data_IF_434272654607
#
_entry.id   IF_434272654607
#
_cell.length_a   1.000
_cell.length_b   1.000
_cell.length_c   1.000
_cell.angle_alpha   90.00
_cell.angle_beta   90.00
_cell.angle_gamma   90.00
#
_symmetry.space_group_name_H-M   'P 1'
#
loop_
_entity.id
_entity.type
_entity.pdbx_description
1 polymer ?
#
# COMPACT_ATOMS: atom_id res chain seq x y z
N UNK A 1 89.93 -33.55 -23.29
CA UNK A 1 88.67 -34.83 -22.71
C UNK A 1 88.13 -33.70 -21.89
N UNK A 2 86.70 -34.55 -22.68
CA UNK A 2 85.66 -34.81 -22.38
C UNK A 2 84.44 -34.38 -21.25
N UNK A 3 83.56 -33.46 -22.39
CA UNK A 3 81.92 -34.65 -22.40
C UNK A 3 81.15 -34.17 -21.21
N UNK A 4 79.73 -33.69 -21.75
CA UNK A 4 78.41 -33.29 -21.00
C UNK A 4 77.96 -32.29 -20.29
N UNK A 5 76.69 -31.69 -20.58
CA UNK A 5 75.65 -31.85 -21.08
C UNK A 5 74.91 -30.73 -20.39
N UNK A 6 73.72 -30.18 -21.41
CA UNK A 6 72.52 -29.68 -20.82
C UNK A 6 72.38 -28.67 -19.95
N UNK A 7 71.74 -27.82 -19.61
CA UNK A 7 69.74 -27.45 -21.19
C UNK A 7 69.66 -25.86 -20.86
N UNK A 8 69.66 -25.43 -21.80
CA UNK A 8 68.34 -24.32 -22.12
C UNK A 8 67.25 -24.46 -21.64
N UNK A 9 66.40 -24.11 -20.61
CA UNK A 9 65.24 -24.63 -20.42
C UNK A 9 64.42 -23.25 -19.69
N UNK A 10 63.68 -21.86 -20.35
CA UNK A 10 62.41 -21.71 -20.76
C UNK A 10 62.11 -20.43 -19.19
N UNK A 11 62.81 -19.58 -19.39
CA UNK A 11 62.04 -18.26 -18.65
C UNK A 11 60.62 -17.67 -19.42
N UNK A 12 59.52 -18.06 -19.56
CA UNK A 12 58.46 -17.52 -19.99
C UNK A 12 57.04 -17.69 -19.04
N UNK A 13 57.08 -18.04 -17.72
CA UNK A 13 55.90 -18.16 -16.75
C UNK A 13 55.74 -17.57 -15.22
N UNK A 14 55.76 -15.97 -16.16
CA UNK A 14 54.80 -14.88 -14.87
C UNK A 14 54.57 -14.07 -15.00
N UNK A 15 53.43 -14.02 -15.78
CA UNK A 15 52.45 -13.41 -16.28
C UNK A 15 51.21 -13.89 -17.14
N UNK A 16 50.63 -14.23 -16.33
CA UNK A 16 49.14 -14.99 -16.76
C UNK A 16 48.15 -15.06 -15.20
N UNK A 17 48.53 -14.23 -14.47
CA UNK A 17 48.04 -14.36 -13.36
C UNK A 17 47.04 -13.32 -12.99
N UNK A 18 46.84 -12.11 -13.32
CA UNK A 18 46.13 -11.12 -13.69
C UNK A 18 45.23 -10.43 -14.13
N UNK A 19 44.73 -11.41 -15.31
CA UNK A 19 43.55 -11.57 -16.50
C UNK A 19 42.87 -11.86 -15.92
N UNK A 20 42.65 -12.91 -15.48
CA UNK A 20 41.87 -14.06 -15.05
C UNK A 20 40.36 -13.23 -13.62
N UNK A 21 41.35 -13.15 -13.26
CA UNK A 21 40.42 -12.17 -12.01
C UNK A 21 39.51 -11.27 -12.43
N UNK A 22 39.78 -10.41 -13.32
CA UNK A 22 39.25 -9.34 -13.60
C UNK A 22 38.18 -9.76 -14.58
N UNK A 23 37.72 -10.59 -15.25
CA UNK A 23 36.70 -10.85 -16.08
C UNK A 23 35.72 -11.76 -15.29
N UNK A 24 35.78 -11.86 -14.04
CA UNK A 24 34.63 -12.15 -13.00
C UNK A 24 33.73 -10.80 -12.27
N UNK A 25 34.39 -10.18 -12.26
CA UNK A 25 34.28 -9.20 -11.72
C UNK A 25 33.01 -7.93 -12.44
N UNK A 26 33.27 -8.03 -13.64
CA UNK A 26 32.48 -6.99 -14.70
C UNK A 26 31.26 -7.18 -14.21
N UNK A 27 30.68 -8.77 -14.66
CA UNK A 27 28.90 -8.49 -15.06
C UNK A 27 28.52 -8.50 -13.21
N UNK A 28 29.41 -8.75 -12.62
CA UNK A 28 28.78 -8.47 -11.29
C UNK A 28 28.30 -7.01 -10.57
N UNK A 29 29.20 -5.91 -11.25
CA UNK A 29 29.24 -4.76 -10.92
C UNK A 29 28.03 -4.47 -11.66
N UNK A 30 28.05 -5.05 -13.08
CA UNK A 30 26.98 -3.66 -14.06
C UNK A 30 25.57 -4.76 -13.65
N UNK A 31 25.00 -5.99 -12.86
CA UNK A 31 24.17 -6.50 -12.30
C UNK A 31 23.88 -5.26 -10.68
N UNK A 32 25.04 -5.03 -9.81
CA UNK A 32 24.78 -4.61 -8.59
C UNK A 32 24.09 -3.32 -9.30
N UNK A 33 24.39 -2.26 -10.13
CA UNK A 33 23.96 -1.21 -11.11
C UNK A 33 22.83 -1.37 -11.47
N UNK A 34 22.41 -2.13 -12.05
CA UNK A 34 21.47 -2.64 -12.43
C UNK A 34 20.23 -2.54 -11.00
N UNK A 35 20.39 -3.36 -10.47
CA UNK A 35 19.59 -3.66 -8.76
C UNK A 35 19.19 -2.51 -8.20
N UNK A 36 20.59 -1.80 -8.21
CA UNK A 36 20.27 -0.40 -7.78
C UNK A 36 19.30 0.64 -8.44
N UNK A 37 19.51 0.51 -9.64
CA UNK A 37 18.21 1.10 -10.45
C UNK A 37 16.89 0.91 -10.39
N UNK A 38 16.61 -0.58 -10.20
CA UNK A 38 15.43 -0.77 -9.46
C UNK A 38 15.02 -0.74 -8.53
N UNK A 39 16.18 -0.75 -7.11
CA UNK A 39 15.37 -0.22 -5.90
C UNK A 39 15.42 1.03 -5.98
N UNK A 40 16.04 2.14 -6.43
CA UNK A 40 15.92 3.83 -6.59
C UNK A 40 14.31 3.59 -7.50
N UNK A 41 14.03 3.46 -8.28
CA UNK A 41 13.12 3.33 -9.40
C UNK A 41 11.62 2.91 -8.35
N UNK A 42 11.63 1.71 -7.34
CA UNK A 42 10.76 1.27 -6.64
C UNK A 42 10.34 2.12 -5.29
N UNK A 43 11.59 2.95 -4.57
CA UNK A 43 11.28 3.61 -3.47
C UNK A 43 10.78 5.11 -4.11
N UNK A 44 11.13 5.39 -5.41
CA UNK A 44 10.48 6.70 -6.00
C UNK A 44 8.70 6.43 -5.79
N UNK A 45 8.44 5.29 -6.70
CA UNK A 45 7.05 4.95 -6.80
C UNK A 45 6.41 4.98 -4.95
N UNK A 46 7.62 4.13 -4.17
CA UNK A 46 6.23 4.15 -2.61
C UNK A 46 6.43 5.60 -2.70
N UNK A 47 7.49 6.62 -2.07
CA UNK A 47 7.10 8.11 -1.94
C UNK A 47 6.18 8.55 -2.39
N UNK A 48 6.05 8.02 -4.00
CA UNK A 48 4.56 9.00 -4.54
C UNK A 48 3.23 8.52 -3.94
N UNK A 49 3.03 7.12 -3.98
CA UNK A 49 2.14 6.49 -3.62
C UNK A 49 1.61 6.65 -1.91
N UNK A 50 2.64 6.65 -1.27
CA UNK A 50 2.30 6.74 0.47
C UNK A 50 1.68 8.56 0.36
N UNK A 51 2.31 9.65 -0.55
CA UNK A 51 1.84 10.93 -0.52
C UNK A 51 0.18 10.40 -0.73
N UNK A 52 -0.12 9.83 -1.79
CA UNK A 52 -1.08 9.45 -2.16
C UNK A 52 -2.75 8.89 -1.40
N UNK A 53 -1.57 7.87 -0.92
CA UNK A 53 -2.14 6.76 -0.23
C UNK A 53 -1.80 6.57 1.54
N UNK A 54 -1.77 7.90 2.30
CA UNK A 54 -1.16 7.85 3.81
C UNK A 54 -1.31 6.30 4.39
N UNK A 55 -2.40 6.26 4.26
CA UNK A 55 -2.86 4.67 5.17
C UNK A 55 -2.26 3.73 4.85
N UNK A 56 -1.64 3.42 3.54
CA UNK A 56 -1.00 2.20 2.84
C UNK A 56 0.75 2.26 3.89
N UNK A 57 1.88 3.53 3.71
CA UNK A 57 2.44 4.10 4.26
C UNK A 57 2.75 3.74 5.93
N UNK A 58 1.40 3.78 6.41
CA UNK A 58 1.62 3.60 7.70
C UNK A 58 1.81 1.73 8.26
N UNK A 59 0.80 1.14 7.67
CA UNK A 59 0.38 -0.36 7.60
C UNK A 59 1.97 -0.81 7.05
N UNK A 60 2.29 -0.60 6.18
CA UNK A 60 4.18 -0.73 5.91
C UNK A 60 5.27 -0.40 7.12
N UNK A 61 5.07 0.91 7.88
CA UNK A 61 5.48 1.04 9.10
C UNK A 61 6.75 2.12 8.75
N UNK A 62 5.87 2.71 7.93
CA UNK A 62 6.07 4.22 7.42
C UNK A 62 5.61 5.31 8.29
N UNK A 63 6.17 5.88 9.41
CA UNK A 63 5.28 6.67 10.12
C UNK A 63 5.26 8.45 9.64
N UNK A 64 5.80 8.56 8.84
CA UNK A 64 5.65 9.71 7.94
C UNK A 64 4.46 10.77 7.94
N UNK A 65 3.67 10.02 7.20
CA UNK A 65 2.40 10.06 6.99
C UNK A 65 1.12 9.61 7.98
N UNK A 66 1.53 9.34 9.16
CA UNK A 66 0.35 8.84 10.29
C UNK A 66 -0.49 9.85 10.70
N UNK A 67 -0.18 11.34 10.67
CA UNK A 67 -1.13 12.40 10.75
C UNK A 67 -1.97 12.72 9.32
N UNK A 68 -1.99 12.02 8.37
CA UNK A 68 -2.85 12.31 7.13
C UNK A 68 -3.18 10.83 6.73
N UNK A 69 -4.60 11.55 6.15
CA UNK A 69 -5.47 10.06 5.91
C UNK A 69 -5.97 11.04 4.44
N UNK A 70 -5.61 9.64 3.25
CA UNK A 70 -5.95 9.76 1.99
C UNK A 70 -7.11 10.75 1.25
N UNK A 71 -7.36 11.50 0.39
CA UNK A 71 -8.73 11.50 -0.43
C UNK A 71 -9.47 9.91 -0.90
N UNK A 72 -10.12 9.63 -0.41
CA UNK A 72 -10.51 8.51 -1.43
C UNK A 72 -11.58 9.15 -2.52
N UNK A 73 -11.64 10.06 -2.44
CA UNK A 73 -12.77 10.96 -3.85
C UNK A 73 -12.84 9.79 -4.90
N UNK A 74 -13.60 9.68 -6.28
CA UNK A 74 -13.55 9.70 -7.33
C UNK A 74 -12.09 10.09 -8.13
N UNK A 75 -11.84 11.25 -7.77
CA UNK A 75 -11.01 12.06 -8.27
C UNK A 75 -9.55 11.47 -8.09
N UNK A 76 -9.44 11.73 -6.87
CA UNK A 76 -8.12 11.20 -6.37
C UNK A 76 -8.19 9.78 -6.51
N UNK A 77 -8.79 8.33 -6.46
CA UNK A 77 -8.64 7.45 -6.87
C UNK A 77 -8.50 7.45 -8.31
N UNK A 78 -8.79 8.38 -9.37
CA UNK A 78 -8.18 8.29 -10.74
C UNK A 78 -6.76 8.45 -10.65
N UNK A 79 -6.23 9.69 -9.89
CA UNK A 79 -4.97 9.93 -9.61
C UNK A 79 -3.86 8.15 -9.41
N UNK A 80 -4.38 8.00 -8.16
CA UNK A 80 -4.01 6.44 -7.84
C UNK A 80 -3.74 5.54 -9.09
N UNK A 81 -4.57 5.24 -10.03
CA UNK A 81 -4.45 4.27 -11.26
C UNK A 81 -3.67 4.98 -11.89
N UNK A 82 -3.31 6.48 -12.21
CA UNK A 82 -2.71 6.62 -13.06
C UNK A 82 -1.55 6.59 -12.73
N UNK A 83 -1.28 6.78 -11.32
CA UNK A 83 0.41 6.62 -10.80
C UNK A 83 0.83 5.23 -11.27
N UNK A 84 0.23 4.14 -11.11
CA UNK A 84 -0.13 2.92 -10.74
C UNK A 84 0.92 2.07 -12.42
N UNK A 85 -0.18 3.11 -13.46
CA UNK A 85 -0.12 3.12 -14.65
C UNK A 85 1.15 3.33 -15.46
N UNK A 86 0.97 4.97 -15.39
CA UNK A 86 2.13 5.21 -15.46
C UNK A 86 3.56 4.77 -14.90
N UNK A 87 3.71 4.01 -13.67
CA UNK A 87 4.79 3.75 -13.60
C UNK A 87 4.59 2.01 -14.44
N UNK A 88 4.03 1.31 -14.16
CA UNK A 88 3.50 -0.01 -14.79
C UNK A 88 4.58 0.09 -16.67
N UNK A 89 4.27 1.22 -16.83
CA UNK A 89 4.38 1.33 -18.21
C UNK A 89 6.25 1.89 -18.70
N UNK A 90 6.89 2.91 -16.72
CA UNK A 90 8.17 2.94 -17.36
C UNK A 90 8.68 2.04 -16.47
N UNK A 91 8.51 0.70 -15.82
CA UNK A 91 9.46 -0.15 -15.19
C UNK A 91 10.21 -0.50 -16.17
N UNK A 92 9.92 -0.87 -17.74
CA UNK A 92 10.84 -2.03 -18.60
C UNK A 92 11.33 -0.70 -19.28
N UNK A 93 10.97 0.47 -19.11
CA UNK A 93 11.80 1.86 -20.06
C UNK A 93 12.86 1.83 -19.46
N UNK A 94 12.85 2.00 -17.80
CA UNK A 94 14.01 2.55 -16.86
C UNK A 94 14.69 1.20 -16.51
N UNK A 95 14.39 0.26 -16.34
CA UNK A 95 15.23 -0.82 -16.12
C UNK A 95 15.34 -1.88 -16.94
N UNK A 96 16.54 -2.09 -17.07
CA UNK A 96 16.67 -3.58 -18.09
C UNK A 96 16.89 -4.81 -17.77
N UNK A 97 15.61 -5.10 -17.84
CA UNK A 97 15.51 -6.87 -17.13
C UNK A 97 16.76 -7.87 -16.99
N UNK A 98 17.42 -7.94 -18.22
CA UNK A 98 18.15 -8.57 -18.62
C UNK A 98 19.93 -8.29 -17.99
N UNK A 99 20.03 -7.31 -17.54
CA UNK A 99 21.09 -6.74 -16.32
C UNK A 99 20.96 -6.74 -15.21
N UNK A 100 19.58 -7.08 -14.72
CA UNK A 100 19.46 -7.30 -12.95
C UNK A 100 20.20 -8.74 -12.74
N UNK A 101 20.23 -8.86 -11.42
CA UNK A 101 20.80 -10.25 -11.06
C UNK A 101 19.53 -11.11 -11.06
N UNK A 102 19.59 -12.34 -10.34
CA UNK A 102 18.59 -13.07 -10.14
C UNK A 102 17.34 -12.69 -9.24
N UNK A 103 18.06 -12.59 -8.41
CA UNK A 103 17.45 -11.98 -7.24
C UNK A 103 16.39 -10.01 -7.57
N UNK A 104 17.03 -9.30 -8.53
CA UNK A 104 16.99 -8.56 -8.80
C UNK A 104 15.45 -8.45 -10.34
N UNK A 105 16.04 -9.80 -10.92
CA UNK A 105 14.77 -10.59 -11.90
C UNK A 105 13.47 -10.27 -11.27
N UNK A 106 13.67 -11.41 -10.28
CA UNK A 106 12.23 -11.50 -9.16
C UNK A 106 11.94 -10.54 -8.75
N UNK A 107 12.52 -9.18 -7.83
CA UNK A 107 11.99 -8.75 -7.44
C UNK A 107 11.28 -7.60 -8.71
N UNK A 108 11.96 -7.38 -9.55
CA UNK A 108 11.20 -6.94 -10.66
C UNK A 108 9.81 -7.34 -11.14
N UNK A 109 9.83 -9.42 -10.96
CA UNK A 109 8.52 -9.51 -11.45
C UNK A 109 7.52 -9.47 -10.64
N UNK A 110 7.82 -9.77 -9.54
CA UNK A 110 6.99 -9.06 -8.37
C UNK A 110 6.66 -7.89 -8.13
N UNK A 111 7.16 -6.85 -8.59
CA UNK A 111 6.79 -5.40 -8.75
C UNK A 111 5.79 -5.08 -9.95
N UNK A 112 6.15 -5.74 -10.78
CA UNK A 112 5.47 -5.71 -12.22
C UNK A 112 3.91 -6.31 -11.93
N UNK A 113 3.93 -7.26 -11.22
CA UNK A 113 2.82 -7.80 -11.29
C UNK A 113 2.13 -7.37 -10.12
N UNK A 114 2.37 -6.95 -8.92
CA UNK A 114 1.94 -5.89 -7.64
C UNK A 114 1.17 -5.13 -9.16
N UNK A 115 1.93 -4.30 -9.54
CA UNK A 115 1.07 -3.01 -10.55
C UNK A 115 0.16 -3.73 -11.52
N UNK A 116 0.04 -4.25 -12.24
CA UNK A 116 -0.74 -5.28 -13.00
C UNK A 116 -2.13 -5.39 -12.24
N UNK A 117 -1.82 -5.99 -10.91
CA UNK A 117 -2.74 -6.58 -10.25
C UNK A 117 -3.74 -6.07 -9.96
N UNK A 118 -3.23 -5.09 -9.16
CA UNK A 118 -3.86 -3.43 -8.62
C UNK A 118 -5.02 -2.93 -9.84
N UNK A 119 -4.11 -2.72 -11.18
CA UNK A 119 -4.57 -2.06 -12.39
C UNK A 119 -5.95 -3.37 -12.91
N UNK A 120 -5.93 -4.45 -12.16
CA UNK A 120 -7.20 -5.55 -12.71
C UNK A 120 -7.90 -5.14 -11.80
N UNK A 121 -7.81 -5.05 -10.21
CA UNK A 121 -8.81 -5.02 -9.24
C UNK A 121 -9.29 -3.90 -9.55
N UNK A 122 -9.04 -2.72 -10.04
CA UNK A 122 -9.72 -1.41 -9.80
C UNK A 122 -10.51 -2.06 -10.96
N UNK A 123 -10.25 -2.30 -12.57
CA UNK A 123 -11.31 -2.56 -13.40
C UNK A 123 -12.32 -3.62 -13.47
N UNK A 124 -11.93 -4.54 -12.29
CA UNK A 124 -12.84 -5.56 -12.35
C UNK A 124 -13.96 -5.62 -11.25
N UNK A 125 -13.61 -5.11 -10.18
CA UNK A 125 -14.32 -5.21 -8.69
C UNK A 125 -14.84 -4.32 -8.18
N UNK A 126 -14.44 -2.82 -8.62
CA UNK A 126 -15.45 -1.55 -8.48
C UNK A 126 -15.58 -1.14 -6.61
N UNK A 127 -14.68 -1.58 -6.04
CA UNK A 127 -14.98 -1.87 -4.65
C UNK A 127 -15.35 -0.39 -3.89
N UNK A 128 -15.25 0.77 -3.99
CA UNK A 128 -15.51 1.68 -3.85
C UNK A 128 -17.42 2.50 -3.89
N UNK A 129 -17.57 1.79 -5.41
CA UNK A 129 -19.02 1.73 -5.89
C UNK A 129 -19.92 0.45 -4.85
N UNK A 130 -19.96 -0.95 -5.21
CA UNK A 130 -19.85 -2.07 -4.68
C UNK A 130 -19.59 -2.79 -3.36
N UNK A 131 -18.87 -2.33 -2.64
CA UNK A 131 -18.71 -2.92 -1.24
C UNK A 131 -18.61 -1.62 -0.66
N UNK A 132 -19.63 -1.46 0.67
CA UNK A 132 -19.31 -0.32 1.45
C UNK A 132 -18.54 -1.32 3.02
N UNK A 133 -17.98 -2.01 2.76
CA UNK A 133 -16.64 -2.61 3.69
C UNK A 133 -15.63 -1.51 3.63
N UNK A 134 -15.25 -1.28 2.53
CA UNK A 134 -14.16 -0.77 1.86
C UNK A 134 -13.83 0.56 2.42
N UNK A 135 -15.09 1.40 3.12
CA UNK A 135 -14.92 2.58 4.02
C UNK A 135 -14.72 2.34 4.94
N UNK A 136 -14.91 0.95 5.88
CA UNK A 136 -14.34 0.67 7.08
C UNK A 136 -12.70 0.74 6.98
N UNK A 137 -11.73 0.12 5.93
CA UNK A 137 -10.57 0.93 6.05
C UNK A 137 -9.92 2.06 6.64
N UNK A 138 -10.48 3.14 6.43
CA UNK A 138 -10.43 4.54 6.05
C UNK A 138 -11.09 5.13 7.53
N UNK A 139 -12.08 4.16 7.77
CA UNK A 139 -13.00 5.18 8.44
C UNK A 139 -12.66 4.82 10.13
N UNK A 140 -12.11 3.32 10.29
CA UNK A 140 -11.92 2.55 11.63
C UNK A 140 -10.70 2.04 11.64
N UNK A 141 -10.35 1.72 10.40
CA UNK A 141 -8.78 0.95 10.44
C UNK A 141 -7.57 1.58 10.41
N UNK A 142 -7.92 2.49 9.65
CA UNK A 142 -6.82 3.84 9.51
C UNK A 142 -6.35 4.82 11.45
N UNK A 143 -7.60 4.59 11.95
CA UNK A 143 -7.21 5.39 13.09
C UNK A 143 -7.14 3.95 14.82
N UNK A 144 -7.45 3.44 14.25
CA UNK A 144 -7.33 1.84 15.32
C UNK A 144 -5.75 1.15 15.11
N UNK A 145 -4.98 1.20 13.50
CA UNK A 145 -3.13 0.91 13.51
C UNK A 145 -2.91 1.59 14.77
N UNK A 146 -2.88 3.10 14.30
CA UNK A 146 -2.11 4.33 15.02
C UNK A 146 -2.35 3.87 16.70
N UNK A 147 -3.24 3.41 17.53
CA UNK A 147 -3.69 2.83 18.46
C UNK A 147 -3.69 2.10 19.16
N UNK A 148 -3.62 0.72 18.34
CA UNK A 148 -3.41 -0.51 18.88
C UNK A 148 -2.01 -1.36 17.87
N UNK A 149 -1.71 -0.84 16.64
CA UNK A 149 -0.58 -1.38 16.41
C UNK A 149 1.06 -0.49 16.38
N UNK A 150 0.94 0.51 16.23
CA UNK A 150 1.76 1.74 16.66
C UNK A 150 2.84 1.25 17.68
N UNK A 151 3.92 1.28 17.08
CA UNK A 151 5.08 1.28 18.33
C UNK A 151 5.81 2.65 18.99
N UNK A 152 5.19 4.47 17.98
CA UNK A 152 5.29 5.28 18.56
C UNK A 152 4.95 5.21 19.85
N UNK A 153 5.17 6.72 20.28
CA UNK A 153 4.88 7.33 21.48
C UNK A 153 3.40 7.53 21.79
N UNK A 154 2.42 6.99 23.14
CA UNK A 154 1.06 7.15 22.74
C UNK A 154 0.42 8.67 22.45
N UNK A 155 1.18 9.28 23.10
CA UNK A 155 0.53 10.77 22.70
C UNK A 155 1.05 11.46 21.39
N UNK A 156 1.88 10.50 20.64
CA UNK A 156 1.69 11.02 19.07
C UNK A 156 1.55 10.32 18.39
N UNK A 157 0.69 8.72 18.89
CA UNK A 157 -0.49 7.98 17.91
C UNK A 157 -1.67 8.34 18.50
N UNK A 158 -1.54 9.41 19.56
CA UNK A 158 -3.01 10.37 19.60
C UNK A 158 -2.84 11.31 18.90
N UNK A 159 -1.99 12.29 18.76
CA UNK A 159 -2.02 13.59 17.88
C UNK A 159 -2.38 13.17 16.04
N UNK A 160 -1.34 11.95 15.99
CA UNK A 160 -1.79 11.52 14.85
C UNK A 160 -3.20 11.20 14.34
N UNK A 161 -3.79 10.35 15.17
CA UNK A 161 -5.01 9.79 15.28
C UNK A 161 -6.36 11.41 15.04
N UNK A 162 -5.86 11.75 16.13
CA UNK A 162 -6.82 12.58 15.67
C UNK A 162 -6.75 13.85 14.51
N UNK A 163 -5.36 13.55 13.81
CA UNK A 163 -5.48 14.92 12.59
C UNK A 163 -6.03 13.82 11.83
N UNK A 164 -6.43 12.59 12.11
CA UNK A 164 -7.05 11.70 11.04
C UNK A 164 -8.53 11.61 11.01
N UNK A 165 -8.65 11.30 11.72
CA UNK A 165 -10.42 11.80 12.48
C UNK A 165 -10.87 13.24 11.64
N UNK A 166 -10.28 14.12 11.99
CA UNK A 166 -10.72 15.49 11.23
C UNK A 166 -11.08 15.50 9.77
N UNK A 167 -10.69 14.14 9.17
CA UNK A 167 -10.81 13.67 7.50
C UNK A 167 -12.05 12.72 7.42
N UNK A 168 -12.08 12.13 8.38
CA UNK A 168 -13.51 11.35 8.56
C UNK A 168 -14.80 11.78 7.76
N UNK A 169 -15.29 12.43 7.94
CA UNK A 169 -16.24 12.97 8.00
C UNK A 169 -16.39 13.11 6.42
N UNK A 170 -15.66 13.98 5.84
CA UNK A 170 -15.23 13.83 4.38
C UNK A 170 -15.53 12.58 3.50
N UNK A 171 -14.31 11.25 4.43
CA UNK A 171 -14.86 9.77 3.65
C UNK A 171 -15.99 9.27 3.62
N UNK A 172 -17.11 9.82 4.81
CA UNK A 172 -17.90 9.23 5.06
C UNK A 172 -19.09 9.46 3.84
N UNK A 173 -18.61 11.08 3.26
CA UNK A 173 -19.91 11.91 2.67
C UNK A 173 -19.61 11.19 1.13
N UNK A 174 -18.27 11.08 1.01
CA UNK A 174 -18.10 10.37 -0.39
C UNK A 174 -18.36 8.84 -0.32
N UNK A 175 -18.39 8.20 0.57
CA UNK A 175 -19.42 6.68 0.37
C UNK A 175 -20.66 6.95 0.03
N UNK A 176 -21.75 7.78 0.82
CA UNK A 176 -22.64 8.11 0.68
C UNK A 176 -22.95 8.56 -1.03
N UNK A 177 -22.18 9.33 -1.41
CA UNK A 177 -22.11 9.23 -2.95
C UNK A 177 -21.87 8.56 -4.05
N UNK A 178 -21.20 7.71 -3.33
CA UNK A 178 -20.41 6.98 -4.45
C UNK A 178 -20.88 5.61 -4.63
N UNK A 179 -21.72 4.97 -3.27
CA UNK A 179 -22.30 3.82 -3.46
C UNK A 179 -23.34 3.35 -4.49
N UNK A 180 -23.40 2.69 -5.20
CA UNK A 180 -24.71 1.91 -6.09
C UNK A 180 -25.37 0.96 -6.11
N UNK A 181 -24.36 -0.23 -5.77
CA UNK A 181 -25.07 -1.47 -5.85
C UNK A 181 -24.59 -2.61 -5.15
N UNK A 182 -24.47 -2.70 -3.59
CA UNK A 182 -23.31 -3.82 -3.19
C UNK A 182 -24.53 -5.44 -3.19
N UNK A 183 -23.99 -5.98 -2.98
CA UNK A 183 -24.47 -7.36 -2.56
C UNK A 183 -25.21 -7.34 -1.09
N UNK A 184 -26.97 -8.27 -1.01
CA UNK A 184 -27.55 -7.80 0.36
C UNK A 184 -26.73 -8.23 1.38
N UNK A 185 -25.93 -9.46 0.95
CA UNK A 185 -24.98 -10.28 2.20
C UNK A 185 -23.77 -8.96 2.32
N UNK A 186 -23.54 -8.66 1.63
CA UNK A 186 -21.79 -7.38 1.39
C UNK A 186 -22.33 -6.46 2.81
N UNK A 187 -24.02 -5.94 2.14
CA UNK A 187 -24.46 -4.52 2.64
C UNK A 187 -24.58 -5.16 4.18
N UNK A 188 -25.03 -6.19 4.75
CA UNK A 188 -25.63 -6.81 5.89
C UNK A 188 -24.66 -6.82 7.07
N UNK A 189 -23.39 -7.00 6.30
CA UNK A 189 -22.09 -7.26 7.52
C UNK A 189 -21.61 -5.74 7.31
N UNK A 190 -21.47 -4.51 6.30
CA UNK A 190 -21.42 -3.18 6.20
C UNK A 190 -22.23 -2.48 7.33
N UNK A 191 -23.32 -3.00 7.94
CA UNK A 191 -24.71 -2.21 8.72
C UNK A 191 -23.90 -2.93 10.01
N UNK A 192 -23.17 -4.27 9.96
CA UNK A 192 -23.15 -4.46 11.39
C UNK A 192 -21.49 -3.90 11.69
N UNK A 193 -20.89 -3.57 11.10
CA UNK A 193 -19.53 -2.69 10.78
C UNK A 193 -19.66 -1.45 11.22
N UNK A 194 -20.36 -0.77 10.48
CA UNK A 194 -20.69 0.19 10.43
C UNK A 194 -21.19 0.57 12.49
N UNK A 195 -22.10 -0.41 12.70
CA UNK A 195 -22.36 0.23 14.32
C UNK A 195 -21.28 -0.37 14.85
N UNK A 196 -20.98 -1.18 14.93
CA UNK A 196 -18.97 -1.62 15.34
C UNK A 196 -18.40 -0.12 15.28
N UNK A 197 -18.35 0.92 14.40
CA UNK A 197 -18.00 1.96 13.88
C UNK A 197 -18.23 3.23 15.13
N UNK A 198 -19.36 3.18 15.03
CA UNK A 198 -20.35 3.85 15.83
C UNK A 198 -20.29 3.42 17.39
N UNK A 199 -19.87 2.83 18.24
CA UNK A 199 -19.55 2.30 19.22
C UNK A 199 -18.13 2.13 19.78
N UNK A 200 -17.24 2.28 19.02
CA UNK A 200 -15.46 2.18 18.62
C UNK A 200 -15.46 4.14 19.12
N UNK A 201 -15.92 5.19 18.19
CA UNK A 201 -16.41 6.33 18.11
C UNK A 201 -17.00 6.92 19.63
N UNK A 202 -17.71 6.07 20.03
CA UNK A 202 -18.52 6.38 21.33
C UNK A 202 -17.79 6.15 22.76
N UNK A 203 -17.11 5.87 22.56
CA UNK A 203 -16.48 4.85 24.05
C UNK A 203 -15.48 4.23 23.48
N UNK A 204 -15.47 3.15 22.67
CA UNK A 204 -14.31 2.24 22.41
C UNK A 204 -12.78 2.71 21.95
N UNK A 205 -13.03 3.73 21.90
CA UNK A 205 -11.53 4.83 21.23
C UNK A 205 -11.47 5.42 22.39
N UNK A 206 -11.80 5.79 23.60
CA UNK A 206 -11.40 6.76 24.78
C UNK A 206 -11.05 5.54 25.81
N UNK A 207 -11.52 4.29 25.81
CA UNK A 207 -10.97 3.01 26.61
C UNK A 207 -9.73 2.60 25.71
N UNK A 208 -9.44 2.84 24.65
CA UNK A 208 -8.05 2.64 24.19
C UNK A 208 -7.15 3.57 24.20
N UNK A 209 -7.13 4.89 24.56
CA UNK A 209 -6.62 5.81 25.08
C UNK A 209 -6.33 5.84 26.14
N UNK A 210 -6.69 5.16 26.72
CA UNK A 210 -6.88 5.47 28.36
C UNK A 210 -6.57 6.89 29.05
N UNK A 211 -5.82 6.83 30.02
CA UNK A 211 -5.96 8.15 30.57
C UNK A 211 -4.50 9.11 29.83
N UNK A 212 -5.08 10.35 29.12
CA UNK A 212 -4.47 11.17 28.64
C UNK A 212 -4.92 12.86 28.92
N UNK A 213 -4.14 13.70 28.52
CA UNK A 213 -4.20 14.75 28.49
C UNK A 213 -4.89 15.57 27.33
N UNK A 214 -4.72 14.01 26.24
CA UNK A 214 -5.54 14.62 24.99
C UNK A 214 -6.90 14.00 25.09
N UNK A 215 -7.88 14.27 25.83
CA UNK A 215 -9.08 13.24 26.07
C UNK A 215 -9.97 14.35 25.92
N UNK A 216 -10.06 15.57 25.71
CA UNK A 216 -10.98 16.58 25.58
C UNK A 216 -11.11 16.78 24.01
N UNK A 217 -9.53 17.02 23.02
CA UNK A 217 -9.48 17.20 22.24
C UNK A 217 -9.74 15.82 20.84
N UNK A 218 -9.93 14.30 21.77
CA UNK A 218 -9.76 13.40 21.38
C UNK A 218 -11.82 13.36 21.05
N UNK A 219 -11.77 13.65 22.20
CA UNK A 219 -13.40 13.80 22.09
C UNK A 219 -14.26 14.52 21.25
N UNK A 220 -13.91 15.75 21.44
CA UNK A 220 -14.21 16.76 19.95
C UNK A 220 -14.07 16.37 18.90
N UNK A 221 -13.08 15.46 18.32
CA UNK A 221 -12.76 15.01 17.12
C UNK A 221 -13.61 13.80 16.83
N UNK A 222 -13.78 13.34 18.02
CA UNK A 222 -14.96 11.82 17.85
C UNK A 222 -16.45 12.45 17.30
N UNK A 223 -16.64 13.39 18.07
CA UNK A 223 -18.09 13.54 17.86
C UNK A 223 -19.09 14.12 16.46
N UNK A 224 -17.97 14.35 16.04
CA UNK A 224 -18.79 14.72 14.54
C UNK A 224 -18.71 13.37 13.51
N UNK A 225 -18.03 12.43 14.14
CA UNK A 225 -17.81 11.47 13.11
C UNK A 225 -19.09 10.35 13.28
N UNK A 226 -19.37 10.31 14.85
CA UNK A 226 -20.56 9.60 15.29
C UNK A 226 -21.47 9.96 14.66
N UNK A 227 -22.12 11.39 14.32
CA UNK A 227 -23.17 12.07 14.16
C UNK A 227 -23.22 11.60 12.53
N UNK A 228 -21.95 11.60 11.75
CA UNK A 228 -21.81 11.40 10.17
C UNK A 228 -22.10 9.92 10.25
N UNK A 229 -21.69 8.62 11.11
CA UNK A 229 -22.07 7.32 10.90
C UNK A 229 -23.33 6.72 11.18
N UNK A 230 -23.83 7.57 12.20
CA UNK A 230 -25.68 7.46 12.35
C UNK A 230 -25.99 7.87 11.42
N UNK A 231 -25.83 9.00 10.46
CA UNK A 231 -26.41 9.51 9.50
C UNK A 231 -26.39 8.48 8.26
N UNK A 232 -25.16 7.86 8.35
CA UNK A 232 -24.36 6.58 7.32
C UNK A 232 -25.38 5.28 7.63
N UNK A 233 -25.39 4.79 8.71
CA UNK A 233 -25.88 3.89 8.93
C UNK A 233 -27.80 3.82 9.08
N UNK A 234 -28.45 5.05 8.53
CA UNK A 234 -29.56 5.22 8.09
C UNK A 234 -29.97 5.19 6.53
N UNK A 235 -28.80 5.00 5.79
CA UNK A 235 -28.78 5.49 4.48
C UNK A 235 -27.87 3.82 3.93
N UNK A 236 -27.34 3.29 4.92
CA UNK A 236 -27.36 1.69 4.42
C UNK A 236 -28.61 0.88 4.80
N UNK A 237 -29.16 1.18 5.81
CA UNK A 237 -29.95 0.40 6.16
C UNK A 237 -31.63 1.04 5.24
N UNK A 238 -31.38 2.11 4.84
CA UNK A 238 -32.78 2.93 3.89
C UNK A 238 -32.37 2.68 2.63
N UNK A 239 -31.96 3.82 2.06
CA UNK A 239 -31.58 4.11 0.48
C UNK A 239 -30.69 2.82 -0.27
N UNK A 240 -29.79 2.59 0.44
CA UNK A 240 -28.56 1.60 -0.29
C UNK A 240 -29.08 0.15 0.25
N UNK A 241 -30.15 -0.20 1.04
CA UNK A 241 -30.69 -1.39 0.94
C UNK A 241 -31.55 -1.77 -0.13
N UNK A 242 -32.43 -0.40 -0.48
CA UNK A 242 -33.71 -1.17 -1.65
C UNK A 242 -32.86 -1.12 -2.67
N UNK A 243 -31.84 -0.57 -2.37
CA UNK A 243 -30.86 -0.64 -3.83
C UNK A 243 -29.80 -2.06 -3.91
N UNK A 244 -29.97 -2.97 -3.10
CA UNK A 244 -28.71 -3.73 -2.90
C UNK A 244 -28.85 -5.04 -4.06
N UNK A 245 -29.08 -4.90 -4.70
CA UNK A 245 -29.24 -6.45 -6.11
C UNK A 245 -28.02 -6.86 -6.74
N UNK A 246 -26.87 -6.53 -6.19
CA UNK A 246 -25.41 -6.30 -6.90
C UNK A 246 -25.39 -8.05 -6.78
N UNK A 247 -24.49 -9.18 -7.37
CA UNK A 247 -23.74 -10.40 -7.24
C UNK A 247 -22.68 -10.02 -6.63
N UNK A 248 -22.24 -10.71 -5.88
CA UNK A 248 -20.98 -10.66 -4.77
C UNK A 248 -20.13 -12.02 -5.57
N UNK A 249 -20.66 -12.09 -6.50
CA UNK A 249 -19.82 -13.83 -6.89
C UNK A 249 -19.01 -13.01 -8.30
N UNK A 250 -17.98 -13.18 -8.22
CA UNK A 250 -16.64 -12.67 -9.15
C UNK A 250 -16.68 -13.77 -10.47
N UNK A 251 -17.41 -14.80 -10.60
CA UNK A 251 -17.50 -15.46 -12.04
C UNK A 251 -15.90 -16.26 -12.36
N UNK A 252 -16.13 -16.90 -12.76
CA UNK A 252 -14.88 -18.19 -13.05
C UNK A 252 -13.62 -17.53 -13.97
N UNK A 253 -13.79 -16.32 -14.89
CA UNK A 253 -13.33 -15.99 -16.36
C UNK A 253 -12.28 -14.85 -14.37
N UNK A 254 -13.19 -14.05 -14.07
CA UNK A 254 -12.34 -13.35 -13.49
C UNK A 254 -11.64 -13.60 -12.19
N UNK A 255 -12.41 -14.83 -11.83
CA UNK A 255 -11.89 -15.50 -10.70
C UNK A 255 -9.95 -16.03 -11.18
N UNK A 256 -9.82 -16.91 -11.97
CA UNK A 256 -9.32 -17.34 -12.83
C UNK A 256 -7.93 -16.83 -13.29
N UNK A 257 -7.77 -15.22 -13.11
CA UNK A 257 -7.05 -14.22 -13.13
C UNK A 257 -6.07 -13.82 -12.18
#
# INVERSE_FOLDING_TARGET
>A
MNVFSGSQTFRWLTRIGAVGLMLLTLPRLAAQEADAKLDAFFRDYLEKRFQLEPTAATQLGDHRFDHQLEDVSPKSRAEWVALTRATLQALPQAVDFTKLSRAGQIDFEIFRHDLETSLWLVENTHPFEDDPRTYGDYISDSVYALLAQSTLPKETNLTNAIARMRRIPAVIEVARQTLKNPSKTILETAIRQNRGAIAFYESGIFELAGGTPQLAALKAAAAPIVEQLKLYQTFLEGDLRARATGDWRLGCERFAK
#
